data_IF_230670178403
#
_entry.id   IF_230670178403
#
_cell.length_a   1.000
_cell.length_b   1.000
_cell.length_c   1.000
_cell.angle_alpha   90.00
_cell.angle_beta   90.00
_cell.angle_gamma   90.00
#
_symmetry.space_group_name_H-M   'P 1'
#
loop_
_entity.id
_entity.type
_entity.pdbx_description
1 polymer ?
#
# COMPACT_ATOMS: atom_id res chain seq x y z
N UNK A 1 9.03 24.99 -35.98
CA UNK A 1 8.94 23.67 -35.21
C UNK A 1 7.43 23.92 -35.22
N UNK A 2 6.30 24.56 -36.62
CA UNK A 2 4.99 23.92 -36.27
C UNK A 2 4.57 22.94 -37.47
N UNK A 3 5.32 22.24 -37.65
CA UNK A 3 4.59 21.20 -39.05
C UNK A 3 4.33 19.71 -38.42
N UNK A 4 5.35 19.76 -37.00
CA UNK A 4 4.41 18.26 -36.28
C UNK A 4 3.54 18.78 -36.05
N UNK A 5 3.66 19.60 -34.79
CA UNK A 5 1.86 19.93 -34.52
C UNK A 5 1.14 20.30 -34.98
N UNK A 6 1.04 20.84 -35.99
CA UNK A 6 -0.02 20.91 -37.08
C UNK A 6 -0.43 19.42 -37.92
N UNK A 7 0.72 18.72 -37.94
CA UNK A 7 0.22 17.22 -38.60
C UNK A 7 -0.37 16.43 -37.20
N UNK A 8 0.36 16.40 -36.32
CA UNK A 8 -0.01 15.67 -35.29
C UNK A 8 -1.04 16.07 -34.78
N UNK A 9 -2.10 17.38 -34.54
CA UNK A 9 -3.25 17.91 -34.67
C UNK A 9 -4.21 17.42 -35.36
N UNK A 10 -3.86 17.92 -36.38
CA UNK A 10 -4.66 16.84 -37.65
C UNK A 10 -4.71 15.64 -37.50
N UNK A 11 -4.04 14.72 -37.23
CA UNK A 11 -4.46 13.29 -36.97
C UNK A 11 -5.31 12.92 -36.03
N UNK A 12 -5.29 13.69 -34.72
CA UNK A 12 -5.80 13.45 -34.07
C UNK A 12 -7.35 14.34 -33.85
N UNK A 13 -7.51 15.08 -34.97
CA UNK A 13 -8.87 15.57 -35.13
C UNK A 13 -9.76 14.66 -35.20
N UNK A 14 -9.27 13.78 -35.86
CA UNK A 14 -10.27 12.48 -35.86
C UNK A 14 -10.73 12.00 -34.88
N UNK A 15 -9.67 11.85 -34.10
CA UNK A 15 -10.00 10.77 -32.92
C UNK A 15 -10.92 11.02 -31.32
N UNK A 16 -11.82 10.14 -31.13
CA UNK A 16 -12.49 10.31 -29.96
C UNK A 16 -12.37 10.65 -28.29
N UNK A 17 -10.83 10.99 -28.63
CA UNK A 17 -10.40 11.60 -27.25
C UNK A 17 -10.59 13.02 -26.96
N UNK A 18 -10.72 12.68 -25.51
CA UNK A 18 -11.34 14.46 -24.71
C UNK A 18 -9.72 15.30 -24.71
N UNK A 19 -10.42 16.50 -24.82
CA UNK A 19 -9.06 17.75 -25.03
C UNK A 19 -8.28 17.50 -23.79
N UNK A 20 -7.74 16.71 -23.11
CA UNK A 20 -6.58 16.66 -22.32
C UNK A 20 -5.71 15.70 -22.63
N UNK A 21 -6.54 14.49 -23.03
CA UNK A 21 -5.94 13.25 -23.53
C UNK A 21 -5.08 13.90 -24.99
N UNK A 22 -6.17 14.56 -25.80
CA UNK A 22 -5.27 14.46 -27.04
C UNK A 22 -4.23 15.79 -26.78
N UNK A 23 -3.77 16.88 -25.86
CA UNK A 23 -2.93 17.67 -25.49
C UNK A 23 -1.68 16.65 -25.34
N UNK A 24 -1.85 15.92 -24.36
CA UNK A 24 -0.51 15.03 -23.56
C UNK A 24 -0.58 13.60 -24.93
N UNK A 25 -0.92 12.82 -25.88
CA UNK A 25 -0.81 12.51 -26.80
C UNK A 25 -0.19 13.13 -28.32
N UNK A 26 -0.45 14.57 -28.10
CA UNK A 26 0.37 15.64 -29.23
C UNK A 26 1.67 15.96 -28.53
N UNK A 27 1.93 16.33 -27.36
CA UNK A 27 2.98 16.17 -26.86
C UNK A 27 4.29 15.04 -27.22
N UNK A 28 3.93 13.80 -27.12
CA UNK A 28 4.39 12.45 -26.70
C UNK A 28 4.72 12.42 -28.28
N UNK A 29 3.42 12.76 -29.72
CA UNK A 29 3.72 12.03 -30.99
C UNK A 29 4.94 13.25 -31.81
N UNK A 30 4.85 14.40 -31.24
CA UNK A 30 5.69 15.94 -31.60
C UNK A 30 7.34 15.47 -30.97
N UNK A 31 7.13 14.78 -29.83
CA UNK A 31 9.13 14.59 -29.43
C UNK A 31 8.79 12.82 -30.26
N UNK A 32 8.45 11.84 -30.52
CA UNK A 32 8.47 10.74 -31.54
C UNK A 32 9.03 11.32 -32.91
N UNK A 33 8.21 12.06 -33.41
CA UNK A 33 9.04 12.95 -34.59
C UNK A 33 9.45 13.81 -34.42
N UNK A 34 10.01 14.18 -33.91
CA UNK A 34 11.53 14.47 -33.59
C UNK A 34 12.37 14.10 -33.64
N UNK A 35 12.39 13.17 -32.47
CA UNK A 35 13.66 11.98 -32.27
C UNK A 35 13.69 11.15 -33.73
N UNK A 36 12.66 11.03 -34.99
CA UNK A 36 12.68 10.07 -35.52
C UNK A 36 13.81 11.42 -36.87
N UNK A 37 13.25 12.94 -36.87
CA UNK A 37 13.84 14.02 -38.05
C UNK A 37 15.29 14.04 -36.85
N UNK A 38 16.15 13.99 -36.13
CA UNK A 38 16.76 13.60 -35.57
C UNK A 38 17.70 12.79 -36.37
N UNK A 39 17.27 11.89 -36.00
CA UNK A 39 17.89 10.40 -36.55
C UNK A 39 17.92 10.37 -38.25
N UNK A 40 17.18 10.93 -38.96
CA UNK A 40 17.42 11.59 -40.05
C UNK A 40 18.88 12.57 -40.92
N UNK A 41 18.24 13.33 -39.84
CA UNK A 41 19.87 14.52 -39.65
C UNK A 41 20.98 13.55 -39.49
N UNK A 42 20.93 12.80 -38.56
CA UNK A 42 22.72 12.14 -38.17
C UNK A 42 23.02 11.18 -39.49
N UNK A 43 22.04 10.75 -40.15
CA UNK A 43 22.44 10.36 -41.60
C UNK A 43 22.72 11.08 -42.81
N UNK A 44 22.67 12.61 -42.80
CA UNK A 44 23.08 13.29 -43.54
C UNK A 44 21.83 14.42 -44.66
N UNK A 45 20.37 13.88 -44.18
CA UNK A 45 19.82 15.07 -44.61
C UNK A 45 19.55 16.04 -44.42
N UNK A 46 19.09 16.99 -45.04
CA UNK A 46 18.64 18.39 -44.89
C UNK A 46 17.42 18.34 -43.87
N UNK A 47 17.32 19.35 -43.22
CA UNK A 47 16.24 19.61 -41.84
C UNK A 47 14.70 19.06 -42.59
N UNK A 48 14.54 19.98 -43.88
CA UNK A 48 13.42 19.98 -44.72
C UNK A 48 12.68 18.51 -45.09
N UNK A 49 13.96 17.64 -45.64
CA UNK A 49 13.67 16.38 -46.05
C UNK A 49 13.66 15.23 -44.67
N UNK A 50 14.50 15.88 -43.69
CA UNK A 50 14.38 14.98 -42.42
C UNK A 50 13.06 14.75 -41.58
N UNK A 51 12.43 16.61 -41.88
CA UNK A 51 10.70 16.41 -41.12
C UNK A 51 9.67 15.59 -42.38
N UNK A 52 10.37 15.52 -43.97
CA UNK A 52 8.96 15.69 -44.82
C UNK A 52 9.52 13.37 -44.59
N UNK A 53 10.45 12.68 -44.20
CA UNK A 53 10.72 11.49 -43.88
C UNK A 53 10.57 11.32 -42.99
N UNK A 54 10.57 11.77 -41.93
CA UNK A 54 9.30 11.86 -40.08
C UNK A 54 7.92 11.20 -40.64
N UNK A 55 7.42 12.06 -41.71
CA UNK A 55 5.72 12.01 -41.86
C UNK A 55 5.69 11.13 -42.18
N UNK A 56 6.65 10.77 -43.71
CA UNK A 56 6.01 9.89 -44.57
C UNK A 56 6.38 8.03 -44.03
N UNK A 57 7.32 7.87 -43.10
CA UNK A 57 7.57 6.70 -42.41
C UNK A 57 7.02 6.90 -40.95
N UNK A 58 5.95 7.52 -40.38
CA UNK A 58 5.32 7.67 -39.26
C UNK A 58 3.84 6.98 -39.76
N UNK A 59 3.60 5.72 -39.88
CA UNK A 59 3.02 4.46 -40.01
C UNK A 59 1.88 4.61 -39.57
N UNK A 60 0.99 5.83 -39.90
CA UNK A 60 -0.33 6.41 -39.81
C UNK A 60 -1.38 4.98 -39.34
N UNK A 61 -1.36 4.05 -40.08
CA UNK A 61 -2.33 2.97 -39.75
C UNK A 61 -1.81 1.96 -39.01
N UNK A 62 -1.19 1.79 -38.31
CA UNK A 62 -0.55 1.08 -37.24
C UNK A 62 -1.08 2.13 -35.69
N UNK A 63 -0.27 3.06 -35.83
CA UNK A 63 -0.62 3.83 -35.01
C UNK A 63 -1.92 4.07 -34.52
N UNK A 64 -3.25 4.45 -35.75
CA UNK A 64 -4.53 4.28 -34.93
C UNK A 64 -5.36 3.05 -34.39
N UNK A 65 -4.41 1.88 -34.90
CA UNK A 65 -5.29 0.99 -34.18
C UNK A 65 -4.67 0.85 -32.69
N UNK A 66 -2.97 1.01 -32.71
CA UNK A 66 -2.46 1.08 -31.20
C UNK A 66 -3.14 2.15 -30.28
N UNK A 67 -3.73 3.24 -30.71
CA UNK A 67 -4.67 4.43 -29.64
C UNK A 67 -5.49 4.06 -29.14
N UNK A 68 -6.11 2.91 -30.21
CA UNK A 68 -7.91 2.61 -29.61
C UNK A 68 -7.38 1.14 -28.33
N UNK A 69 -6.16 0.53 -28.42
CA UNK A 69 -5.42 0.10 -27.33
C UNK A 69 -4.95 0.62 -26.40
N UNK A 70 -4.21 2.10 -26.83
CA UNK A 70 -3.76 2.75 -25.82
C UNK A 70 -4.87 3.49 -24.95
N UNK A 71 -5.78 4.00 -25.34
CA UNK A 71 -6.76 4.48 -24.79
C UNK A 71 -7.59 3.32 -23.40
N UNK A 72 -7.94 2.20 -24.07
CA UNK A 72 -8.23 0.37 -23.66
C UNK A 72 -7.17 0.61 -22.40
N UNK A 73 -5.76 0.54 -22.75
CA UNK A 73 -5.15 0.40 -21.65
C UNK A 73 -4.74 1.54 -20.87
N UNK A 74 -4.82 2.63 -21.41
CA UNK A 74 -4.80 4.27 -20.08
C UNK A 74 -5.80 3.96 -18.85
N UNK A 75 -7.28 3.37 -19.66
CA UNK A 75 -8.24 3.22 -18.79
C UNK A 75 -7.84 2.70 -18.15
N UNK A 76 -7.16 1.29 -17.61
CA UNK A 76 -6.98 0.08 -16.52
C UNK A 76 -5.53 0.42 -16.32
N UNK A 77 -4.44 1.14 -17.14
CA UNK A 77 -3.45 1.93 -16.42
C UNK A 77 -3.11 2.77 -15.22
N UNK A 78 -3.91 3.37 -14.84
CA UNK A 78 -3.41 4.27 -13.47
C UNK A 78 -3.58 3.29 -12.40
N UNK A 79 -4.10 2.04 -12.46
CA UNK A 79 -3.96 1.08 -11.20
C UNK A 79 -3.51 -0.33 -11.62
N UNK A 80 -2.39 0.18 -10.46
CA UNK A 80 -0.87 -0.58 -9.96
C UNK A 80 -1.75 -1.58 -9.48
N UNK A 81 -1.80 -3.21 -9.93
CA UNK A 81 -2.19 -4.38 -8.71
C UNK A 81 -1.36 -4.31 -7.83
N UNK A 82 0.00 -4.25 -8.19
CA UNK A 82 1.17 -4.90 -7.44
C UNK A 82 1.24 -3.91 -6.28
N UNK A 83 1.24 -2.57 -6.21
CA UNK A 83 1.09 -1.27 -5.22
C UNK A 83 -0.04 -1.74 -4.14
N UNK A 84 -1.16 -1.88 -4.83
CA UNK A 84 -2.87 -2.11 -4.45
C UNK A 84 -2.93 -3.18 -2.63
N UNK A 85 -2.24 -4.25 -3.84
CA UNK A 85 -1.83 -5.71 -2.77
C UNK A 85 -1.02 -5.58 -1.69
N UNK A 86 0.53 -4.78 -1.71
CA UNK A 86 1.11 -4.68 -1.16
C UNK A 86 0.80 -3.60 -0.02
N UNK A 87 0.09 -2.42 -0.18
CA UNK A 87 -0.43 -0.87 0.21
C UNK A 87 -1.24 -1.33 1.35
N UNK A 88 -2.50 -2.33 0.72
CA UNK A 88 -3.14 -2.74 1.88
C UNK A 88 -3.02 -3.61 2.37
N UNK A 89 -1.80 -4.95 2.62
CA UNK A 89 -1.37 -5.42 3.20
C UNK A 89 -0.60 -4.99 4.70
N UNK A 90 0.14 -3.71 4.06
CA UNK A 90 0.84 -3.20 4.84
C UNK A 90 -0.10 -2.29 5.41
N UNK A 91 -1.34 -1.87 5.61
CA UNK A 91 -1.94 -0.99 6.12
C UNK A 91 -3.00 -1.69 7.09
N UNK A 92 -3.40 -2.99 6.94
CA UNK A 92 -3.81 -4.29 7.36
C UNK A 92 -2.90 -4.43 8.72
N UNK A 93 -1.72 -4.45 8.26
CA UNK A 93 -0.74 -4.75 9.44
C UNK A 93 -0.50 -3.96 10.68
N UNK A 94 -0.37 -2.20 9.61
CA UNK A 94 0.05 -1.40 10.76
C UNK A 94 -1.76 -1.54 11.76
N UNK A 95 -2.36 -1.09 11.47
CA UNK A 95 -4.15 -1.36 11.74
C UNK A 95 -4.07 -2.36 12.73
N UNK A 96 -3.99 -3.67 12.52
CA UNK A 96 -3.43 -4.80 13.22
C UNK A 96 -2.80 -4.37 14.87
N UNK A 97 -1.35 -4.04 14.47
CA UNK A 97 -0.34 -3.62 15.76
C UNK A 97 -0.86 -2.76 16.36
N UNK A 98 -1.40 -1.35 15.96
CA UNK A 98 -2.09 -0.52 16.32
C UNK A 98 -3.16 -0.67 17.62
N UNK A 99 -4.28 -1.51 17.10
CA UNK A 99 -5.43 -2.40 17.05
C UNK A 99 -4.64 -3.16 18.79
N UNK A 100 -3.74 -3.92 18.72
CA UNK A 100 -3.45 -5.08 20.04
C UNK A 100 -2.70 -4.01 20.88
N UNK A 101 -2.15 -2.64 20.30
CA UNK A 101 -1.04 -1.72 21.07
C UNK A 101 -2.56 -0.99 21.98
N UNK A 102 -3.44 -0.79 21.36
CA UNK A 102 -4.51 0.47 21.93
C UNK A 102 -5.35 -1.12 22.89
N UNK A 103 -5.81 -1.86 22.91
CA UNK A 103 -5.90 -2.68 23.44
C UNK A 103 -5.58 -3.26 24.78
N UNK A 104 -4.02 -2.88 24.14
CA UNK A 104 -3.11 -3.17 25.40
C UNK A 104 -2.80 -2.29 26.17
N UNK A 105 -3.02 -0.88 26.13
CA UNK A 105 -2.71 0.18 26.41
C UNK A 105 -3.96 0.90 27.41
N UNK A 106 -5.22 0.84 26.82
CA UNK A 106 -6.30 1.32 27.11
C UNK A 106 -7.30 0.27 27.53
N UNK A 107 -7.13 -0.77 28.81
CA UNK A 107 -7.66 -1.75 29.33
C UNK A 107 -9.54 -1.05 29.59
N UNK A 108 -9.94 -0.15 29.79
CA UNK A 108 -10.78 0.83 30.82
C UNK A 108 -11.97 1.05 28.97
N UNK A 109 -11.28 1.61 28.18
CA UNK A 109 -11.66 2.04 26.73
C UNK A 109 -11.08 1.54 25.88
N UNK A 110 -11.11 0.46 24.93
CA UNK A 110 -10.26 -0.29 24.02
C UNK A 110 -10.95 0.26 22.71
N UNK A 111 -12.62 0.88 22.68
CA UNK A 111 -13.29 1.02 22.15
C UNK A 111 -13.24 2.92 21.56
N UNK A 112 -12.30 3.72 22.27
CA UNK A 112 -12.37 5.25 22.21
C UNK A 112 -12.51 5.47 20.61
N UNK A 113 -12.83 6.55 20.51
CA UNK A 113 -13.00 7.35 19.07
C UNK A 113 -11.94 8.28 18.95
N UNK A 114 -11.33 8.70 19.69
CA UNK A 114 -9.44 9.59 19.85
C UNK A 114 -9.12 8.55 19.29
N UNK A 115 -8.79 7.35 20.00
CA UNK A 115 -7.34 6.39 19.50
C UNK A 115 -7.70 5.40 18.28
N UNK A 116 -9.21 5.44 18.01
CA UNK A 116 -9.39 5.19 16.59
C UNK A 116 -9.04 5.84 15.55
N UNK A 117 -9.45 6.96 15.80
CA UNK A 117 -9.14 8.84 14.51
C UNK A 117 -7.38 8.61 14.48
N UNK A 118 -6.52 8.40 15.78
CA UNK A 118 -4.75 7.89 15.43
C UNK A 118 -4.54 6.92 14.90
N UNK A 119 -4.89 5.75 14.76
CA UNK A 119 -4.68 4.66 14.40
C UNK A 119 -4.91 5.20 12.66
N UNK A 120 -6.11 5.28 12.40
CA UNK A 120 -6.96 5.29 10.84
C UNK A 120 -5.70 6.98 10.06
N UNK A 121 -5.71 7.80 11.01
CA UNK A 121 -4.53 8.89 10.03
C UNK A 121 -3.86 8.49 10.00
N UNK A 122 -2.21 7.30 11.09
CA UNK A 122 -1.21 7.15 10.66
C UNK A 122 -1.30 6.26 9.60
N UNK A 123 -2.00 4.97 9.46
CA UNK A 123 -2.37 4.13 8.28
C UNK A 123 -2.33 5.20 7.08
N UNK A 124 -3.60 6.11 6.80
CA UNK A 124 -3.77 6.34 5.58
C UNK A 124 -2.59 7.90 5.22
N UNK A 125 -2.04 8.02 6.20
CA UNK A 125 -0.92 8.30 6.29
C UNK A 125 0.27 7.87 5.58
N UNK A 126 0.41 6.41 5.84
CA UNK A 126 1.42 5.93 5.18
C UNK A 126 1.00 5.51 4.00
N UNK A 127 -0.09 5.31 3.57
CA UNK A 127 -0.64 5.44 2.33
C UNK A 127 -0.55 6.55 1.40
N UNK A 128 -0.60 7.98 1.45
CA UNK A 128 -0.79 9.09 0.94
C UNK A 128 0.91 8.70 0.69
N UNK A 129 2.43 8.81 2.01
CA UNK A 129 3.61 8.54 1.29
C UNK A 129 4.15 7.69 0.41
N UNK A 130 3.91 6.38 0.88
CA UNK A 130 4.09 5.44 -0.05
C UNK A 130 3.03 5.57 -1.56
N UNK A 131 2.34 6.33 -2.33
CA UNK A 131 1.41 6.73 -3.35
C UNK A 131 2.71 8.08 -4.17
N UNK A 132 3.01 8.64 -3.23
CA UNK A 132 3.88 9.87 -3.71
C UNK A 132 5.65 9.79 -3.63
N UNK A 133 5.48 8.50 -3.50
CA UNK A 133 7.08 8.19 -3.55
C UNK A 133 7.29 6.99 -4.68
N UNK A 134 6.24 6.63 -5.34
CA UNK A 134 6.27 5.37 -6.30
C UNK A 134 5.42 5.86 -7.32
N UNK A 135 4.61 6.91 -7.66
CA UNK A 135 4.06 7.77 -8.82
C UNK A 135 4.28 8.89 -9.03
N UNK A 136 4.93 8.84 -10.26
CA UNK A 136 5.12 10.43 -11.10
C UNK A 136 3.60 11.63 -10.93
N UNK A 137 3.19 10.91 -11.95
CA UNK A 137 1.86 11.85 -12.31
C UNK A 137 1.20 11.93 -10.42
N UNK A 138 0.42 12.97 -10.55
CA UNK A 138 -0.11 13.47 -9.25
C UNK A 138 -1.24 12.47 -10.08
N UNK A 139 -2.14 12.35 -10.69
CA UNK A 139 -3.50 11.66 -11.55
C UNK A 139 -3.07 10.42 -10.87
N UNK A 140 -2.30 9.51 -11.03
CA UNK A 140 -1.89 8.40 -10.48
C UNK A 140 -1.98 8.09 -8.92
N UNK A 141 -1.26 9.31 -8.28
CA UNK A 141 -1.29 8.96 -6.75
C UNK A 141 -2.40 9.23 -6.66
N UNK A 142 -3.57 10.40 -6.79
CA UNK A 142 -4.85 10.55 -6.34
C UNK A 142 -5.71 8.97 -6.78
N UNK A 143 -5.73 8.47 -7.50
CA UNK A 143 -6.14 7.26 -7.86
C UNK A 143 -6.17 6.13 -7.23
N UNK A 144 -4.89 5.97 -7.30
CA UNK A 144 -4.33 4.88 -6.12
C UNK A 144 -4.50 5.13 -4.73
N UNK A 145 -4.28 6.33 -3.99
CA UNK A 145 -4.92 6.48 -2.19
C UNK A 145 -6.18 6.20 -2.75
N UNK A 146 -7.35 7.07 -3.17
CA UNK A 146 -8.40 6.94 -3.69
C UNK A 146 -9.18 5.14 -3.39
N UNK A 147 -8.58 4.19 -4.08
CA UNK A 147 -9.39 2.88 -4.45
C UNK A 147 -8.49 2.39 -3.17
N UNK A 148 -7.23 2.86 -2.58
CA UNK A 148 -6.37 1.96 -1.50
C UNK A 148 -7.78 2.41 -0.05
N UNK A 149 -7.65 3.81 0.04
CA UNK A 149 -8.41 4.22 1.38
C UNK A 149 -10.20 3.19 0.95
N UNK A 150 -10.74 3.06 -0.10
CA UNK A 150 -11.48 2.34 -0.55
C UNK A 150 -11.69 0.54 -0.36
N UNK A 151 -10.59 0.16 -0.80
CA UNK A 151 -10.48 -1.17 -0.83
C UNK A 151 -9.98 -1.58 1.22
N UNK A 152 -9.54 -0.34 1.46
CA UNK A 152 -8.70 -1.12 2.68
C UNK A 152 -10.09 -0.74 4.01
N UNK A 153 -11.06 0.29 4.10
CA UNK A 153 -12.47 0.32 4.25
C UNK A 153 -12.94 -1.39 4.69
N UNK A 154 -13.16 -2.20 3.38
CA UNK A 154 -14.08 -3.17 3.42
C UNK A 154 -12.98 -4.23 4.06
N UNK A 155 -12.06 -4.32 3.63
CA UNK A 155 -10.79 -5.19 4.52
C UNK A 155 -10.64 -5.02 5.64
N UNK A 156 -10.76 -3.96 6.46
CA UNK A 156 -10.80 -4.04 7.85
C UNK A 156 -12.43 -4.66 8.68
N UNK A 157 -13.08 -4.40 7.73
CA UNK A 157 -14.86 -4.19 8.32
C UNK A 157 -15.28 -5.92 8.07
N UNK A 158 -14.82 -6.53 7.12
CA UNK A 158 -14.85 -7.89 6.46
C UNK A 158 -13.77 -8.67 7.03
N UNK A 159 -12.55 -8.08 7.61
CA UNK A 159 -11.77 -9.13 8.15
C UNK A 159 -12.19 -9.14 9.95
N UNK A 160 -12.67 -8.31 10.57
CA UNK A 160 -13.19 -8.06 11.83
C UNK A 160 -14.03 -8.91 11.97
N UNK A 161 -15.09 -8.86 10.83
CA UNK A 161 -16.29 -9.69 11.43
C UNK A 161 -16.36 -11.26 10.89
N UNK A 162 -15.14 -11.66 10.04
CA UNK A 162 -14.68 -13.27 10.43
C UNK A 162 -14.38 -13.58 11.93
N UNK A 163 -13.31 -12.80 12.02
CA UNK A 163 -12.70 -12.79 12.87
C UNK A 163 -13.59 -12.54 14.41
N UNK A 164 -14.49 -12.41 14.72
CA UNK A 164 -15.76 -12.12 15.81
C UNK A 164 -16.59 -13.47 15.29
N UNK A 165 -16.98 -13.68 13.87
CA UNK A 165 -17.11 -15.34 13.79
C UNK A 165 -16.46 -16.31 14.32
N UNK A 166 -14.89 -16.41 14.48
CA UNK A 166 -14.64 -17.44 14.71
C UNK A 166 -14.20 -17.41 16.15
N UNK A 167 -14.50 -15.62 16.70
CA UNK A 167 -14.51 -16.12 18.44
C UNK A 167 -15.46 -16.47 19.07
N UNK A 168 -16.88 -16.45 18.34
CA UNK A 168 -17.79 -16.94 18.99
C UNK A 168 -17.80 -18.59 18.87
N UNK A 169 -17.03 -18.86 17.57
CA UNK A 169 -17.36 -20.36 17.56
C UNK A 169 -16.92 -21.16 18.39
N UNK A 170 -15.30 -20.10 18.87
CA UNK A 170 -14.16 -20.76 20.48
C UNK A 170 -14.72 -20.86 21.82
N UNK A 171 -15.60 -19.44 21.73
CA UNK A 171 -15.92 -19.15 23.01
C UNK A 171 -17.49 -19.15 22.74
N UNK A 172 -18.38 -20.93 23.29
CA UNK A 172 -19.19 -21.35 22.55
C UNK A 172 -20.58 -20.78 23.71
N UNK A 173 -20.35 -19.63 24.91
CA UNK A 173 -21.25 -19.29 25.70
C UNK A 173 -20.98 -17.47 26.20
N UNK A 174 -21.01 -17.09 24.36
CA UNK A 174 -20.85 -15.28 24.67
C UNK A 174 -21.76 -15.26 22.92
N UNK A 175 -22.98 -15.03 23.37
CA UNK A 175 -23.43 -14.40 22.55
C UNK A 175 -23.32 -13.26 21.64
N UNK A 176 -22.39 -12.97 20.75
CA UNK A 176 -22.00 -12.00 19.91
C UNK A 176 -23.31 -11.36 19.03
N UNK A 177 -23.42 -10.10 19.24
CA UNK A 177 -24.26 -8.99 18.70
C UNK A 177 -23.11 -8.60 17.98
N UNK A 178 -23.12 -9.09 16.52
CA UNK A 178 -22.53 -8.65 15.89
C UNK A 178 -23.31 -6.32 15.03
N UNK A 179 -23.83 -6.10 15.16
CA UNK A 179 -24.51 -4.92 15.59
C UNK A 179 -23.80 -4.24 16.01
N UNK A 180 -23.06 -4.48 17.58
CA UNK A 180 -22.30 -3.63 18.79
C UNK A 180 -20.64 -4.19 18.46
N UNK A 181 -21.02 -4.70 17.18
CA UNK A 181 -19.22 -4.76 17.07
C UNK A 181 -18.80 -3.10 16.88
N UNK A 182 -17.61 -2.72 16.95
CA UNK A 182 -17.16 -1.25 17.59
C UNK A 182 -17.02 -0.49 15.83
N UNK A 183 -16.73 -1.69 14.69
CA UNK A 183 -16.35 -1.35 13.39
C UNK A 183 -17.50 -1.26 12.68
N UNK A 184 -18.42 -1.22 12.92
CA UNK A 184 -19.79 -0.69 12.54
C UNK A 184 -20.61 0.44 12.88
N UNK A 185 -19.51 0.81 13.93
CA UNK A 185 -20.32 2.17 15.07
C UNK A 185 -20.38 3.65 13.94
N UNK A 186 -21.45 4.05 13.80
CA UNK A 186 -21.55 5.16 13.01
C UNK A 186 -20.26 6.08 12.89
N UNK A 187 -19.87 6.29 14.29
CA UNK A 187 -19.17 7.22 14.44
C UNK A 187 -17.83 7.22 14.01
N UNK A 188 -17.22 5.66 13.89
CA UNK A 188 -16.12 5.13 13.51
C UNK A 188 -16.37 5.09 12.13
N UNK A 189 -17.11 5.00 11.23
CA UNK A 189 -17.12 5.15 9.92
C UNK A 189 -17.25 6.93 9.09
N UNK A 190 -18.01 7.62 9.98
CA UNK A 190 -17.72 8.83 9.90
C UNK A 190 -16.11 9.38 9.83
N UNK A 191 -15.54 9.18 11.04
CA UNK A 191 -13.98 9.30 11.37
C UNK A 191 -13.03 8.38 10.14
N UNK A 192 -13.56 7.10 9.70
CA UNK A 192 -12.56 6.90 8.26
C UNK A 192 -13.11 7.73 7.37
N UNK A 193 -14.32 8.07 7.05
CA UNK A 193 -14.46 9.14 5.26
C UNK A 193 -14.34 10.25 6.15
N UNK A 194 -14.12 11.18 6.84
CA UNK A 194 -13.28 12.13 7.21
C UNK A 194 -11.78 12.35 6.71
N UNK A 195 -11.11 11.07 7.29
CA UNK A 195 -9.63 10.97 7.54
C UNK A 195 -9.11 11.01 6.30
N UNK A 196 -10.30 9.91 5.13
CA UNK A 196 -9.88 9.58 3.63
C UNK A 196 -9.90 10.68 2.49
N UNK A 197 -11.01 11.82 3.19
CA UNK A 197 -11.06 12.59 2.27
C UNK A 197 -10.53 13.74 2.52
N UNK A 198 -9.70 13.95 3.62
CA UNK A 198 -8.13 14.51 4.01
C UNK A 198 -7.13 14.46 3.27
N UNK A 199 -7.12 13.02 3.66
CA UNK A 199 -6.21 12.61 2.65
C UNK A 199 -5.75 12.79 1.75
N UNK A 200 -6.89 12.35 0.85
CA UNK A 200 -7.17 12.95 -0.64
C UNK A 200 -7.18 14.62 -0.98
N UNK A 201 -7.71 15.28 -0.35
CA UNK A 201 -7.48 16.55 -0.33
C UNK A 201 -5.58 17.21 0.05
N UNK A 202 -5.02 16.41 0.80
CA UNK A 202 -4.02 16.60 1.27
C UNK A 202 -3.11 16.24 -0.18
N UNK A 203 -3.32 15.21 -0.51
CA UNK A 203 -2.49 15.05 -1.91
C UNK A 203 -2.83 15.53 -3.21
N UNK A 204 -4.07 16.09 -3.19
CA UNK A 204 -4.55 16.76 -3.99
C UNK A 204 -3.76 18.17 -4.40
N UNK A 205 -3.76 18.96 -3.15
CA UNK A 205 -3.04 20.57 -2.72
C UNK A 205 -1.65 20.28 -2.03
N UNK A 206 -0.99 19.02 -2.12
CA UNK A 206 0.18 19.06 -2.16
C UNK A 206 0.98 19.46 -3.48
N UNK A 207 1.85 21.01 -3.41
CA UNK A 207 2.53 21.58 -4.70
C UNK A 207 3.73 21.15 -4.19
N UNK A 208 4.67 19.91 -4.31
CA UNK A 208 5.91 19.18 -4.15
C UNK A 208 5.95 18.71 -6.04
N UNK A 209 6.46 19.68 -6.87
CA UNK A 209 6.54 18.91 -8.31
C UNK A 209 8.01 17.91 -7.75
N UNK A 210 8.19 17.46 -7.12
CA UNK A 210 9.00 16.39 -7.10
C UNK A 210 8.61 15.06 -6.62
N UNK A 211 8.14 14.09 -7.33
CA UNK A 211 7.54 12.88 -6.84
C UNK A 211 8.42 11.93 -6.54
N UNK A 212 9.35 12.17 -6.67
CA UNK A 212 10.26 11.17 -6.51
C UNK A 212 10.92 10.98 -5.00
N UNK A 213 9.98 11.33 -4.03
CA UNK A 213 11.16 10.37 -2.79
C UNK A 213 11.60 8.77 -2.67
N UNK A 214 12.82 9.29 -2.76
CA UNK A 214 13.44 7.83 -3.00
C UNK A 214 13.28 7.49 -1.24
N UNK A 215 12.76 7.00 -0.83
CA UNK A 215 12.43 6.03 0.11
C UNK A 215 13.26 5.20 -0.11
N UNK A 216 14.65 5.17 0.38
CA UNK A 216 15.65 3.96 0.18
C UNK A 216 15.13 2.89 1.43
N UNK A 217 15.37 1.16 1.27
CA UNK A 217 14.77 0.28 1.63
C UNK A 217 15.44 0.59 3.55
N UNK A 218 16.24 1.63 4.03
CA UNK A 218 16.12 1.69 5.14
C UNK A 218 14.92 2.09 6.30
N UNK A 219 13.44 2.38 5.61
CA UNK A 219 12.47 2.99 6.52
C UNK A 219 11.77 1.47 6.92
N UNK A 220 11.40 0.75 6.00
CA UNK A 220 11.08 -0.71 5.75
C UNK A 220 11.75 -1.28 7.23
N UNK A 221 13.33 -1.46 7.33
CA UNK A 221 14.42 -1.71 8.16
C UNK A 221 14.04 -1.40 9.20
N UNK A 222 13.76 0.39 9.62
CA UNK A 222 13.79 0.53 11.03
C UNK A 222 12.03 0.25 11.12
N UNK A 223 11.44 0.40 10.60
CA UNK A 223 9.90 0.02 10.97
C UNK A 223 9.94 -1.34 11.43
N UNK A 224 10.45 -2.36 10.56
CA UNK A 224 10.51 -3.55 11.47
C UNK A 224 10.89 -4.18 12.36
N UNK A 225 12.15 -3.36 12.67
CA UNK A 225 12.54 -3.31 13.89
C UNK A 225 12.37 -2.62 15.25
N UNK A 226 11.49 -1.72 14.61
CA UNK A 226 10.91 -0.58 16.12
C UNK A 226 9.40 -1.07 16.31
N UNK A 227 8.52 -1.94 15.26
CA UNK A 227 7.41 -2.85 15.52
C UNK A 227 8.06 -3.86 16.15
N UNK A 228 8.69 -4.96 16.09
CA UNK A 228 9.34 -5.82 16.75
C UNK A 228 10.10 -5.50 18.30
N UNK A 229 10.62 -4.36 18.16
CA UNK A 229 10.86 -4.06 19.76
C UNK A 229 9.41 -3.68 20.71
N UNK A 230 8.54 -3.09 19.86
CA UNK A 230 7.23 -2.32 20.93
C UNK A 230 6.36 -3.58 21.09
N UNK A 231 6.27 -4.74 20.12
CA UNK A 231 5.92 -6.02 20.55
C UNK A 231 6.46 -6.67 21.50
N UNK A 232 7.69 -6.62 21.89
CA UNK A 232 8.92 -7.49 22.85
C UNK A 232 8.33 -6.52 23.94
N UNK A 233 7.76 -5.12 23.57
CA UNK A 233 7.88 -4.49 24.88
C UNK A 233 6.24 -4.33 25.51
N UNK A 234 5.50 -4.22 24.61
CA UNK A 234 4.26 -5.00 25.23
C UNK A 234 3.82 -6.41 25.62
N UNK A 235 4.75 -7.56 25.17
CA UNK A 235 4.80 -8.74 25.82
C UNK A 235 4.98 -9.04 26.65
N UNK A 236 6.37 -7.95 27.41
CA UNK A 236 6.49 -7.43 28.66
C UNK A 236 5.86 -6.87 29.65
N UNK A 237 5.29 -5.74 29.27
CA UNK A 237 4.48 -4.69 29.94
C UNK A 237 3.12 -5.84 29.79
N UNK A 238 2.92 -6.37 29.51
CA UNK A 238 1.47 -7.13 29.81
C UNK A 238 1.11 -8.14 30.37
N UNK A 239 0.12 -7.97 32.02
CA UNK A 239 -0.24 -8.90 32.75
C UNK A 239 -0.82 -9.94 32.93
N UNK A 240 -0.97 -11.61 32.48
CA UNK A 240 -1.20 -12.34 32.79
C UNK A 240 -2.77 -12.77 32.42
N UNK A 241 -3.42 -12.29 31.33
CA UNK A 241 -4.99 -11.79 31.18
C UNK A 241 -4.82 -11.87 29.74
N UNK A 242 -3.94 -12.77 28.71
CA UNK A 242 -4.55 -13.07 27.51
C UNK A 242 -5.28 -14.64 27.64
N UNK A 243 -6.64 -14.59 27.95
CA UNK A 243 -7.53 -15.47 28.07
C UNK A 243 -8.09 -15.92 26.84
N UNK A 244 -7.65 -15.55 25.84
CA UNK A 244 -7.36 -16.48 23.99
C UNK A 244 -6.51 -16.98 23.89
N UNK A 245 -4.67 -16.42 24.45
CA UNK A 245 -3.97 -16.98 24.15
C UNK A 245 -4.09 -18.24 25.56
N UNK A 246 -4.41 -18.04 26.35
CA UNK A 246 -4.42 -19.52 27.68
C UNK A 246 -5.66 -20.25 26.58
N UNK A 247 -6.87 -19.87 26.36
CA UNK A 247 -8.02 -20.99 25.54
C UNK A 247 -7.29 -21.37 24.39
N UNK A 248 -6.24 -20.85 23.52
CA UNK A 248 -6.19 -21.23 22.54
C UNK A 248 -4.92 -22.46 23.12
N UNK A 249 -3.43 -22.45 24.01
CA UNK A 249 -3.06 -22.80 24.29
C UNK A 249 -3.57 -24.46 25.35
N UNK A 250 -4.52 -24.01 26.29
CA UNK A 250 -5.43 -25.26 26.67
C UNK A 250 -6.26 -26.02 25.78
N UNK A 251 -6.63 -25.13 24.43
CA UNK A 251 -7.55 -26.42 23.81
C UNK A 251 -6.65 -26.82 22.81
N UNK A 252 -5.47 -26.41 21.96
CA UNK A 252 -4.14 -26.72 21.40
C UNK A 252 -3.34 -28.01 22.07
N UNK A 253 -2.98 -27.71 23.34
CA UNK A 253 -1.91 -28.80 23.81
C UNK A 253 -2.91 -29.66 24.72
N UNK A 254 -4.45 -29.36 25.49
CA UNK A 254 -4.59 -30.47 26.59
C UNK A 254 -3.92 -29.70 27.60
N UNK A 255 -3.88 -28.60 28.15
CA UNK A 255 -3.11 -28.39 29.20
C UNK A 255 -3.90 -26.89 29.83
N UNK A 256 -4.43 -27.43 31.23
CA UNK A 256 -4.93 -26.08 31.85
C UNK A 256 -3.57 -25.38 32.69
N UNK A 257 -3.30 -24.13 32.31
CA UNK A 257 -2.13 -23.04 32.37
C UNK A 257 -2.70 -22.96 33.82
N UNK A 258 -1.95 -22.80 34.56
CA UNK A 258 -1.60 -22.80 36.34
C UNK A 258 -1.12 -21.14 36.23
N UNK A 259 0.15 -21.07 35.70
CA UNK A 259 0.41 -19.88 35.94
C UNK A 259 1.99 -20.02 34.64
N UNK A 260 1.71 -18.63 34.10
CA UNK A 260 2.92 -17.74 33.33
C UNK A 260 3.93 -17.25 33.75
N UNK A 261 5.03 -17.31 33.78
CA UNK A 261 6.79 -16.95 33.79
C UNK A 261 6.54 -16.30 32.44
N UNK A 262 7.24 -15.15 32.69
CA UNK A 262 7.64 -14.33 31.66
C UNK A 262 8.72 -13.71 31.76
N UNK A 263 9.82 -13.50 30.26
CA UNK A 263 10.45 -12.17 30.60
C UNK A 263 10.37 -11.26 29.20
N UNK A 264 11.38 -10.93 28.94
CA UNK A 264 11.47 -9.60 27.43
C UNK A 264 11.71 -10.95 26.25
N UNK A 265 11.99 -12.29 26.46
CA UNK A 265 12.65 -13.32 25.11
C UNK A 265 11.63 -14.04 24.75
N UNK A 266 10.89 -14.41 25.94
CA UNK A 266 10.49 -15.56 26.36
C UNK A 266 8.88 -16.00 27.07
N UNK A 267 8.18 -16.93 27.57
CA UNK A 267 7.39 -17.12 28.45
C UNK A 267 7.69 -18.72 28.62
N UNK A 268 7.31 -18.78 29.89
CA UNK A 268 6.88 -20.28 30.25
C UNK A 268 5.83 -20.07 31.14
N UNK A 269 5.58 -21.57 30.64
CA UNK A 269 4.06 -21.89 30.80
C UNK A 269 4.08 -23.25 31.68
N UNK A 270 3.43 -23.34 33.05
CA UNK A 270 3.56 -24.45 33.92
C UNK A 270 4.71 -24.87 33.88
N UNK A 271 6.14 -23.97 34.04
CA UNK A 271 7.42 -24.70 33.65
C UNK A 271 7.88 -25.11 32.46
N UNK A 272 6.87 -26.08 31.89
CA UNK A 272 6.79 -27.07 30.96
C UNK A 272 6.78 -26.73 29.16
N UNK A 273 6.22 -25.63 28.74
CA UNK A 273 6.53 -24.95 27.92
C UNK A 273 6.75 -23.65 27.32
N UNK A 274 7.82 -23.66 26.51
CA UNK A 274 8.40 -22.13 26.56
C UNK A 274 8.03 -21.68 25.10
N UNK A 275 6.80 -20.25 24.70
CA UNK A 275 6.93 -19.76 23.78
C UNK A 275 7.29 -18.56 23.70
N UNK A 276 8.33 -18.38 22.65
CA UNK A 276 9.03 -17.24 22.22
C UNK A 276 8.38 -15.68 21.99
N UNK A 277 8.83 -15.23 22.49
CA UNK A 277 8.48 -12.95 22.41
C UNK A 277 8.13 -13.38 20.79
N UNK A 278 7.53 -12.96 20.02
CA UNK A 278 6.86 -12.55 19.05
C UNK A 278 7.33 -11.52 18.04
N UNK A 279 8.02 -10.93 19.03
CA UNK A 279 8.77 -9.63 18.63
C UNK A 279 9.94 -9.90 18.10
N UNK A 280 10.52 -11.27 19.33
CA UNK A 280 12.14 -11.72 18.91
C UNK A 280 11.77 -12.72 17.90
N UNK A 281 10.63 -13.51 17.43
CA UNK A 281 10.61 -14.15 16.71
C UNK A 281 10.99 -13.33 14.89
N UNK A 282 10.14 -12.19 14.87
CA UNK A 282 10.19 -11.03 13.79
C UNK A 282 11.49 -10.90 13.89
N UNK A 283 12.42 -10.76 14.41
CA UNK A 283 13.87 -9.99 14.75
C UNK A 283 14.77 -10.98 14.35
N UNK A 284 14.19 -11.96 14.53
CA UNK A 284 15.14 -13.51 13.95
C UNK A 284 14.92 -14.00 12.91
N UNK A 285 13.38 -13.85 12.22
CA UNK A 285 13.14 -13.70 10.73
C UNK A 285 13.73 -13.05 9.80
N UNK A 286 13.88 -11.17 10.29
CA UNK A 286 14.13 -10.63 9.78
C UNK A 286 15.63 -10.93 9.20
N UNK A 287 16.55 -10.95 11.13
CA UNK A 287 17.89 -10.92 10.32
C UNK A 287 18.42 -12.01 9.08
N UNK A 288 17.36 -13.40 9.60
CA UNK A 288 17.72 -14.84 8.31
C UNK A 288 17.31 -14.58 7.08
N UNK A 289 16.30 -13.44 6.88
CA UNK A 289 15.83 -12.85 5.41
C UNK A 289 17.31 -12.19 5.12
N UNK A 290 17.76 -11.22 5.95
CA UNK A 290 18.84 -10.28 5.35
C UNK A 290 20.44 -11.29 5.06
N UNK A 291 20.52 -12.01 5.98
CA UNK A 291 21.69 -12.91 5.81
C UNK A 291 21.63 -13.80 4.60
N UNK A 292 20.52 -14.26 4.79
CA UNK A 292 19.74 -15.31 2.85
C UNK A 292 20.21 -13.93 1.89
N UNK A 293 19.74 -12.97 2.09
CA UNK A 293 19.59 -11.86 0.77
C UNK A 293 21.18 -11.49 0.91
N UNK A 294 21.86 -11.25 1.64
CA UNK A 294 23.66 -11.17 1.58
C UNK A 294 24.10 -12.23 0.71
N UNK A 295 24.17 -13.41 1.29
CA UNK A 295 24.67 -14.56 0.81
C UNK A 295 24.28 -14.84 -0.63
N UNK A 296 22.54 -14.63 -1.18
CA UNK A 296 22.51 -15.09 -2.41
C UNK A 296 23.02 -13.70 -3.49
N UNK A 297 23.00 -12.48 -2.83
CA UNK A 297 23.96 -11.52 -3.69
C UNK A 297 25.29 -11.43 -3.92
N UNK A 298 26.05 -12.60 -3.16
CA UNK A 298 27.16 -12.57 -3.05
C UNK A 298 27.74 -14.18 -4.13
N UNK A 299 26.61 -14.61 -4.66
CA UNK A 299 26.87 -15.54 -5.65
C UNK A 299 26.06 -15.35 -7.31
N UNK A 300 25.69 -13.86 -7.20
CA UNK A 300 25.74 -13.44 -8.64
C UNK A 300 26.48 -12.31 -9.06
N UNK A 301 27.31 -12.14 -8.43
CA UNK A 301 28.72 -11.49 -8.79
C UNK A 301 30.18 -12.02 -8.94
N UNK A 302 30.07 -13.25 -9.53
CA UNK A 302 31.27 -14.03 -10.41
C UNK A 302 30.41 -13.99 -11.81
#
# INVERSE_FOLDING_TARGET
MTEFSEYVSKLLKKSRLNRSEKKDLENELVEHLNNMKDDYIKQGMSEEDSINMAIKNFKKSDFLNEINDFTTSRKLAGINISYLLKINMLLIFIYIILMIVNFALFVSDPGSNLVYFLIICLALFVNYNYASSRFESKRDILLNISITCFIFFFIEKIGILILSAIYSILAANLELNILNLYILNPTKIVIYLVISTAVILFAKYDTNNNPKRYYNLLTTDIFVLSSSFILMLLYFLYPNRLYLLNLSISKIFGIDVEFFRKNLLYMNINNKFTIINIGLLLILLYMLYKFISRCLKINLKQ
#
